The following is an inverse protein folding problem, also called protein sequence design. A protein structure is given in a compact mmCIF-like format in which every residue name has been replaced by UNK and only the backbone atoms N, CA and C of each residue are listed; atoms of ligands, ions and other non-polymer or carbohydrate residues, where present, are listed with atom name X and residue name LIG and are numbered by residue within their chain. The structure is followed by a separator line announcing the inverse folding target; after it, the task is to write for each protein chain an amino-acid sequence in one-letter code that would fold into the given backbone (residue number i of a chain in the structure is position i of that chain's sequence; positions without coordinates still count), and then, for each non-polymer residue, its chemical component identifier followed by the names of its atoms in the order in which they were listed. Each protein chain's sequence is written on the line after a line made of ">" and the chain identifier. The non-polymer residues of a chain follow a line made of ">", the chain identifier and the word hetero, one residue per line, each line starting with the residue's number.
data_IF_751755361681
#
_entry.id   IF_751755361681
#
_cell.length_a   1.000
_cell.length_b   1.000
_cell.length_c   1.000
_cell.angle_alpha   90.00
_cell.angle_beta   90.00
_cell.angle_gamma   90.00
#
_symmetry.space_group_name_H-M   'P 1'
#
loop_
_entity.id
_entity.type
_entity.pdbx_description
1 polymer ?
#
# COMPACT_ATOMS: atom_id res chain seq x y z
N UNK A 1 11.88 -0.64 -24.54
CA UNK A 1 11.86 -0.51 -23.43
C UNK A 1 11.96 0.45 -21.88
N UNK A 2 10.74 0.68 -21.12
CA UNK A 2 11.31 1.89 -20.21
C UNK A 2 12.39 0.79 -18.93
N UNK A 3 13.37 1.69 -18.29
CA UNK A 3 14.07 1.33 -17.86
C UNK A 3 13.16 0.84 -16.47
N UNK A 4 13.86 -0.06 -16.25
CA UNK A 4 13.05 -1.07 -14.83
C UNK A 4 13.84 -0.33 -13.20
N UNK A 5 13.47 -0.10 -12.60
CA UNK A 5 13.42 0.70 -11.73
C UNK A 5 13.40 -0.12 -9.95
N UNK A 6 12.86 -0.98 -9.97
CA UNK A 6 12.11 -1.90 -8.87
C UNK A 6 13.38 -2.69 -8.09
N UNK A 7 14.66 -2.93 -8.69
CA UNK A 7 15.98 -3.10 -8.29
C UNK A 7 16.82 -2.52 -7.93
N UNK A 8 16.37 -0.79 -8.10
CA UNK A 8 17.42 -0.22 -7.94
C UNK A 8 17.88 0.49 -6.52
N UNK A 9 18.96 0.54 -5.76
CA UNK A 9 19.22 1.08 -5.16
C UNK A 9 18.55 1.86 -4.06
N UNK A 10 17.74 2.08 -3.31
CA UNK A 10 17.09 3.70 -2.85
C UNK A 10 15.43 3.35 -2.58
N UNK A 11 15.16 2.63 -3.75
CA UNK A 11 13.85 2.55 -3.93
C UNK A 11 13.31 1.54 -2.87
N UNK A 12 11.93 1.76 -2.25
CA UNK A 12 11.13 0.94 -1.33
C UNK A 12 9.78 1.01 -1.51
N UNK A 13 9.42 -0.31 -1.10
CA UNK A 13 7.86 -0.55 -0.83
C UNK A 13 6.88 0.34 -0.05
N UNK A 14 6.42 1.41 -1.09
CA UNK A 14 5.63 2.55 -0.35
C UNK A 14 4.55 1.62 0.16
N UNK A 15 3.60 2.08 1.32
CA UNK A 15 2.47 1.63 2.37
C UNK A 15 1.24 2.10 1.44
N UNK A 16 1.19 3.50 1.16
CA UNK A 16 -0.11 4.23 0.65
C UNK A 16 -0.54 3.71 -0.93
N UNK A 17 0.24 3.16 -1.60
CA UNK A 17 0.13 2.39 -3.00
C UNK A 17 -0.44 1.25 -2.56
N UNK A 18 0.52 0.22 -2.16
CA UNK A 18 0.22 -0.71 -1.74
C UNK A 18 -1.07 -1.20 -0.97
N UNK A 19 -1.68 -0.37 -0.10
CA UNK A 19 -3.33 -0.13 0.69
C UNK A 19 -3.85 0.54 -0.81
N UNK A 20 -3.57 1.03 -1.68
CA UNK A 20 -4.56 1.74 -2.74
C UNK A 20 -5.10 0.29 -3.53
N UNK A 21 -4.12 -0.24 -4.11
CA UNK A 21 -4.02 -1.41 -4.61
C UNK A 21 -4.67 -2.77 -4.51
N UNK A 22 -4.32 -3.24 -2.96
CA UNK A 22 -4.95 -4.48 -2.24
C UNK A 22 -6.30 -4.09 -2.05
N UNK A 23 -6.86 -2.59 -1.60
CA UNK A 23 -8.15 -2.39 -1.61
C UNK A 23 -8.96 -2.19 -3.08
N UNK A 24 -8.33 -2.10 -4.21
CA UNK A 24 -8.95 -2.31 -5.48
C UNK A 24 -9.36 -3.37 -5.94
N UNK A 25 -7.69 -4.21 -5.32
CA UNK A 25 -8.56 -5.67 -5.81
C UNK A 25 -9.15 -6.18 -4.92
N UNK A 26 -9.28 -6.31 -3.64
CA UNK A 26 -10.41 -6.68 -2.83
C UNK A 26 -12.45 -6.28 -2.93
N UNK A 27 -11.88 -4.99 -3.20
CA UNK A 27 -13.37 -4.44 -3.80
C UNK A 27 -13.87 -4.77 -4.74
N UNK A 28 -12.99 -4.83 -6.29
CA UNK A 28 -13.05 -5.09 -7.56
C UNK A 28 -13.28 -7.34 -7.08
N UNK A 29 -13.14 -7.76 -6.33
CA UNK A 29 -13.29 -9.12 -6.25
C UNK A 29 -15.00 -8.91 -5.34
N UNK A 30 -15.19 -8.58 -4.36
CA UNK A 30 -16.60 -8.43 -4.32
C UNK A 30 -17.27 -7.88 -4.91
N UNK A 31 -16.89 -6.86 -6.06
CA UNK A 31 -18.26 -6.22 -7.32
C UNK A 31 -18.21 -7.42 -8.41
N UNK A 32 -17.73 -8.39 -8.05
CA UNK A 32 -17.60 -9.40 -9.43
C UNK A 32 -16.69 -8.02 -10.80
N UNK A 33 -16.23 -6.87 -10.31
CA UNK A 33 -15.38 -6.70 -11.34
C UNK A 33 -13.74 -7.46 -11.72
N UNK A 34 -13.16 -8.20 -11.30
CA UNK A 34 -12.04 -9.15 -11.16
C UNK A 34 -12.51 -10.17 -10.95
N UNK A 35 -12.19 -11.43 -11.19
CA UNK A 35 -12.39 -12.91 -11.36
C UNK A 35 -11.40 -13.21 -10.18
N UNK A 36 -12.22 -14.43 -9.65
CA UNK A 36 -11.51 -14.65 -8.34
C UNK A 36 -10.49 -16.24 -8.94
N UNK A 37 -10.08 -16.42 -9.65
CA UNK A 37 -9.15 -17.61 -10.18
C UNK A 37 -8.06 -16.80 -10.22
N UNK A 38 -8.01 -15.14 -11.20
CA UNK A 38 -7.20 -14.49 -11.41
C UNK A 38 -6.36 -13.60 -9.78
N UNK A 39 -7.20 -13.01 -9.32
CA UNK A 39 -7.02 -12.17 -8.09
C UNK A 39 -6.97 -12.36 -6.72
N UNK A 40 -8.00 -13.82 -6.37
CA UNK A 40 -7.90 -13.78 -5.01
C UNK A 40 -6.41 -13.92 -4.52
N UNK A 41 -5.68 -14.87 -4.94
CA UNK A 41 -4.25 -15.01 -4.37
C UNK A 41 -3.32 -14.01 -3.71
N UNK A 42 -3.06 -12.86 -5.36
CA UNK A 42 -2.80 -11.97 -5.02
C UNK A 42 -3.57 -10.83 -3.90
N UNK A 43 -4.70 -10.48 -3.84
CA UNK A 43 -5.08 -9.72 -3.55
C UNK A 43 -4.63 -10.40 -1.63
N UNK A 44 -4.97 -11.71 -1.09
CA UNK A 44 -4.88 -12.09 -0.06
C UNK A 44 -3.00 -12.03 0.60
N UNK A 45 -2.97 -11.99 -0.70
CA UNK A 45 -0.77 -11.44 -0.16
C UNK A 45 -0.75 -10.53 -0.29
N UNK A 46 -1.10 -9.54 -0.67
CA UNK A 46 -0.80 -8.23 -0.64
C UNK A 46 -1.72 -7.60 0.58
N UNK A 47 -2.53 -7.84 0.82
CA UNK A 47 -3.44 -7.87 2.44
C UNK A 47 -2.74 -8.09 4.06
N UNK A 48 -1.71 -9.64 3.90
CA UNK A 48 -0.84 -9.89 4.79
C UNK A 48 -0.33 -9.42 4.57
N UNK A 49 0.89 -8.44 3.48
CA UNK A 49 1.94 -7.82 3.50
C UNK A 49 1.53 -6.71 3.99
N UNK A 50 0.06 -5.91 3.93
CA UNK A 50 0.07 -5.00 4.51
C UNK A 50 0.34 -4.88 6.04
N UNK A 51 -0.26 -5.75 6.84
CA UNK A 51 -0.37 -5.69 8.09
C UNK A 51 1.55 -5.88 8.62
N UNK A 52 2.03 -7.19 7.99
CA UNK A 52 3.44 -7.28 7.87
C UNK A 52 3.94 -6.39 8.09
N UNK A 53 4.20 -5.57 6.77
CA UNK A 53 5.11 -4.74 6.63
C UNK A 53 5.06 -3.39 7.01
N UNK A 54 3.58 -2.74 7.32
CA UNK A 54 3.41 -1.43 7.81
C UNK A 54 2.66 -1.62 8.99
N UNK A 55 2.36 -2.19 9.74
CA UNK A 55 1.70 -2.04 10.77
C UNK A 55 2.90 -2.29 12.19
N UNK A 56 3.14 -1.63 12.86
CA UNK A 56 3.63 -1.68 14.00
C UNK A 56 2.75 -1.75 15.40
N UNK A 57 2.70 -2.34 15.91
CA UNK A 57 2.26 -2.52 17.45
C UNK A 57 2.63 -1.86 18.73
N UNK A 58 2.31 -0.80 19.00
CA UNK A 58 2.48 -0.18 20.31
C UNK A 58 2.25 -0.92 21.24
N UNK A 59 3.42 -1.16 22.39
CA UNK A 59 3.25 -1.78 24.21
C UNK A 59 2.16 -0.64 24.69
N UNK A 60 1.17 0.12 23.88
CA UNK A 60 0.46 0.80 25.06
C UNK A 60 -1.28 -0.23 24.47
N UNK A 61 -0.99 -0.56 23.31
CA UNK A 61 -2.16 -1.56 22.75
C UNK A 61 -2.69 -0.45 21.93
N UNK A 62 -2.19 0.43 20.89
CA UNK A 62 -2.19 1.16 19.51
C UNK A 62 -1.40 0.87 18.66
N UNK A 63 -1.82 0.71 17.15
CA UNK A 63 -0.62 0.47 16.22
C UNK A 63 -0.43 1.85 15.86
N UNK A 64 0.54 2.17 15.07
CA UNK A 64 0.98 3.10 13.67
C UNK A 64 1.24 2.34 12.50
N UNK A 65 0.76 3.16 11.73
CA UNK A 65 0.72 2.73 10.09
C UNK A 65 2.37 3.72 9.81
N UNK A 66 2.69 2.46 8.84
CA UNK A 66 4.38 3.32 8.54
C UNK A 66 4.95 3.17 7.07
N UNK A 67 5.44 3.96 6.59
CA UNK A 67 5.99 3.94 5.08
C UNK A 67 5.31 4.74 4.40
N UNK A 68 4.30 5.56 4.58
CA UNK A 68 3.44 6.25 3.25
C UNK A 68 4.29 7.72 2.88
N UNK A 69 5.01 7.82 1.78
CA UNK A 69 5.35 8.92 1.20
C UNK A 69 5.11 10.20 1.84
N UNK A 70 5.41 10.87 2.11
CA UNK A 70 4.71 12.06 2.25
C UNK A 70 3.88 13.23 0.99
N UNK A 71 4.76 13.78 0.11
CA UNK A 71 4.13 14.40 -1.05
C UNK A 71 4.74 14.10 -2.02
N UNK A 72 5.05 13.46 -3.14
CA UNK A 72 5.66 14.00 -4.42
C UNK A 72 4.65 14.92 -5.28
N UNK A 73 6.14 16.12 -6.26
CA UNK A 73 5.57 16.91 -6.65
C UNK A 73 6.21 16.75 -8.39
N UNK A 74 5.54 17.61 -9.18
CA UNK A 74 5.96 17.87 -10.58
C UNK A 74 7.24 19.18 -10.52
N UNK A 75 6.69 19.98 -9.31
CA UNK A 75 7.52 21.35 -9.37
C UNK A 75 9.14 20.70 -9.37
N UNK A 76 9.40 19.45 -9.21
CA UNK A 76 10.66 18.93 -9.43
C UNK A 76 11.38 18.45 -11.05
N UNK A 77 12.38 18.02 -11.10
CA UNK A 77 13.07 17.31 -12.06
C UNK A 77 12.01 15.83 -12.12
N UNK A 78 11.16 15.42 -11.61
CA UNK A 78 10.47 13.91 -11.74
C UNK A 78 11.32 13.12 -11.70
N UNK A 79 12.83 13.02 -11.38
CA UNK A 79 13.71 11.95 -10.85
C UNK A 79 13.16 10.94 -10.51
N UNK A 80 14.16 9.79 -10.87
CA UNK A 80 13.95 8.70 -9.71
C UNK A 80 14.96 9.18 -8.47
N UNK A 81 15.71 9.93 -8.42
CA UNK A 81 16.40 10.13 -7.17
C UNK A 81 15.60 11.21 -6.19
N UNK A 82 14.81 12.26 -6.93
CA UNK A 82 14.11 12.76 -6.49
C UNK A 82 12.34 12.00 -5.36
N UNK A 83 12.00 10.94 -6.65
CA UNK A 83 10.98 10.51 -5.85
C UNK A 83 11.29 9.42 -4.95
N UNK A 84 12.48 8.60 -5.00
CA UNK A 84 13.32 7.98 -3.54
C UNK A 84 13.60 8.87 -2.16
N UNK A 85 13.88 10.20 -2.26
CA UNK A 85 14.32 10.81 -1.51
C UNK A 85 12.87 11.28 -0.87
N UNK A 86 11.71 11.63 -1.59
CA UNK A 86 10.89 12.22 -0.51
C UNK A 86 10.75 11.22 0.74
N UNK A 87 10.25 11.79 2.19
CA UNK A 87 10.35 11.73 3.34
C UNK A 87 9.36 10.67 3.11
N UNK A 88 9.15 9.43 4.01
CA UNK A 88 8.08 8.55 4.85
C UNK A 88 7.97 8.57 5.99
N UNK A 89 6.42 8.89 6.25
CA UNK A 89 6.12 9.56 7.84
C UNK A 89 4.90 8.33 8.23
N UNK A 90 4.58 8.24 9.19
CA UNK A 90 4.05 7.74 10.14
C UNK A 90 2.57 8.00 10.12
N UNK A 91 1.78 7.52 10.38
CA UNK A 91 0.29 7.93 10.51
C UNK A 91 -0.21 8.51 9.41
N UNK A 92 0.85 8.86 8.31
CA UNK A 92 -0.34 9.79 7.19
C UNK A 92 -1.36 9.42 6.45
N UNK A 93 -2.51 9.91 6.69
CA UNK A 93 -4.17 9.91 6.35
C UNK A 93 -3.82 9.57 4.87
N UNK A 94 -3.24 9.80 3.48
CA UNK A 94 -2.75 9.12 2.42
C UNK A 94 -2.52 7.36 2.30
N UNK A 95 -2.18 7.18 3.26
CA UNK A 95 -1.79 5.98 4.44
C UNK A 95 -2.83 4.80 4.42
N UNK A 96 -3.21 5.53 5.68
CA UNK A 96 -4.25 4.80 6.83
C UNK A 96 -5.65 4.86 5.89
N UNK A 97 -6.25 6.02 5.38
CA UNK A 97 -7.13 5.75 4.63
C UNK A 97 -7.33 4.38 3.57
N UNK A 98 -6.59 4.60 2.66
CA UNK A 98 -6.50 3.24 1.68
C UNK A 98 -6.75 1.84 2.66
N UNK A 99 -5.42 2.09 3.69
CA UNK A 99 -5.25 0.50 4.53
C UNK A 99 -6.62 0.44 5.27
N UNK A 100 -7.37 1.27 5.96
CA UNK A 100 -8.78 1.19 6.68
C UNK A 100 -9.70 0.80 5.57
N UNK A 101 -9.57 0.85 4.29
CA UNK A 101 -10.59 0.50 3.29
C UNK A 101 -10.17 -0.89 3.07
N UNK A 102 -8.99 -1.43 2.69
CA UNK A 102 -8.52 -2.60 2.48
C UNK A 102 -9.09 -3.56 3.37
N UNK A 103 -8.91 -2.77 4.96
CA UNK A 103 -9.23 -4.30 5.98
C UNK A 103 -10.26 -4.32 5.91
N UNK A 104 -11.98 -3.13 5.90
CA UNK A 104 -12.48 -3.40 6.06
C UNK A 104 -13.21 -4.49 4.76
N UNK A 105 -12.98 -4.33 3.34
CA UNK A 105 -13.43 -4.97 2.21
C UNK A 105 -12.51 -6.39 2.87
N UNK A 106 -11.17 -6.68 3.01
CA UNK A 106 -10.72 -8.18 3.46
C UNK A 106 -11.96 -8.64 4.75
N UNK A 107 -11.96 -8.27 5.96
CA UNK A 107 -12.77 -8.54 7.27
C UNK A 107 -14.34 -8.46 6.50
N UNK A 108 -14.86 -8.05 5.81
CA UNK A 108 -16.35 -8.57 5.02
C UNK A 108 -16.77 -9.73 4.22
N UNK A 109 -15.21 -10.47 3.88
CA UNK A 109 -15.09 -11.31 2.66
C UNK A 109 -15.58 -12.63 4.12
N UNK A 110 -15.14 -12.41 5.25
CA UNK A 110 -14.59 -13.24 5.78
C UNK A 110 -16.04 -13.86 6.89
N UNK A 111 -16.98 -12.74 6.33
CA UNK A 111 -18.75 -13.31 6.85
C UNK A 111 -19.13 -14.24 6.22
#
# INVERSE_FOLDING_TARGET
>A
MNKEYEGVEGNYVESSASAMFTYGWLAGLRRGLLDEKTYTKPAKQAYKRLIRDFVTNNNNGTITWEGTVEVGSLNSDASFEYYTEVPVVPNDTRGMGPFMMAIYEWERRSK
#
